data_IF_264448433914
#
_entry.id   IF_264448433914
#
_cell.length_a   1.000
_cell.length_b   1.000
_cell.length_c   1.000
_cell.angle_alpha   90.00
_cell.angle_beta   90.00
_cell.angle_gamma   90.00
#
_symmetry.space_group_name_H-M   'P 1'
#
loop_
_entity.id
_entity.type
_entity.pdbx_description
1 polymer ?
#
# COMPACT_ATOMS: atom_id res chain seq x y z
N UNK A 1 -15.37 10.24 13.01
CA UNK A 1 -14.21 11.56 12.90
C UNK A 1 -13.72 11.44 11.79
N UNK A 2 -13.61 12.64 11.13
CA UNK A 2 -12.20 12.71 10.26
C UNK A 2 -11.17 12.73 11.56
N UNK A 3 -10.01 12.72 11.00
CA UNK A 3 -8.71 12.80 11.61
C UNK A 3 -8.52 11.69 12.58
N UNK A 4 -9.20 10.72 12.74
CA UNK A 4 -8.96 9.31 13.56
C UNK A 4 -7.87 8.83 13.35
N UNK A 5 -6.90 8.93 12.86
CA UNK A 5 -5.96 8.15 12.25
C UNK A 5 -5.97 6.90 11.28
N UNK A 6 -7.53 6.99 10.72
CA UNK A 6 -7.35 5.41 9.87
C UNK A 6 -6.74 5.26 8.74
N UNK A 7 -6.97 6.35 7.98
CA UNK A 7 -6.18 6.53 6.60
C UNK A 7 -4.15 6.49 7.28
N UNK A 8 -3.93 6.98 8.08
CA UNK A 8 -2.41 6.60 8.24
C UNK A 8 -2.23 4.97 8.58
N UNK A 9 -3.11 4.80 9.82
CA UNK A 9 -2.96 3.01 10.06
C UNK A 9 -3.02 2.33 8.74
N UNK A 10 -4.16 2.35 7.94
CA UNK A 10 -4.28 1.77 6.35
C UNK A 10 -2.87 1.90 5.74
N UNK A 11 -2.53 2.85 5.80
CA UNK A 11 -0.90 3.23 4.85
C UNK A 11 0.35 2.38 5.56
N UNK A 12 0.19 3.03 6.90
CA UNK A 12 1.36 1.88 7.80
C UNK A 12 1.17 0.35 7.37
N UNK A 13 -0.04 -0.19 7.99
CA UNK A 13 -0.44 -1.73 7.69
C UNK A 13 0.25 -2.04 6.25
N UNK A 14 -0.25 -1.34 5.50
CA UNK A 14 0.08 -1.75 3.87
C UNK A 14 1.76 -1.53 3.66
N UNK A 15 2.52 -0.62 4.13
CA UNK A 15 3.64 -0.17 3.89
C UNK A 15 3.80 0.67 2.56
N UNK A 16 2.95 1.55 2.94
CA UNK A 16 2.94 2.51 2.08
C UNK A 16 3.89 3.81 2.71
N UNK A 17 3.51 3.52 3.69
CA UNK A 17 4.08 4.84 4.80
C UNK A 17 5.12 4.43 5.87
N UNK A 18 5.70 4.70 6.27
CA UNK A 18 6.70 4.49 7.40
C UNK A 18 6.07 4.09 8.50
N UNK A 19 6.67 3.31 9.30
CA UNK A 19 5.93 3.09 10.84
C UNK A 19 7.57 3.98 12.12
N UNK A 20 6.85 5.14 12.52
CA UNK A 20 7.88 5.60 13.57
C UNK A 20 8.45 4.54 14.70
N UNK A 21 7.96 3.47 14.76
CA UNK A 21 8.02 2.25 15.84
C UNK A 21 7.36 0.96 15.79
N UNK A 22 7.69 0.16 16.61
CA UNK A 22 6.53 -1.16 16.89
C UNK A 22 7.14 -2.10 15.46
N UNK A 23 6.09 -2.88 15.52
CA UNK A 23 5.99 -4.02 14.63
C UNK A 23 5.12 -4.56 13.62
N UNK A 24 4.97 -4.20 12.59
CA UNK A 24 3.84 -4.76 11.30
C UNK A 24 4.25 -5.92 10.47
N UNK A 25 3.67 -6.83 10.39
CA UNK A 25 3.73 -7.86 9.56
C UNK A 25 2.96 -7.86 8.18
N UNK A 26 3.13 -8.24 7.02
CA UNK A 26 2.71 -8.97 6.00
C UNK A 26 2.79 -10.29 5.60
N UNK A 27 1.82 -11.14 6.10
CA UNK A 27 2.06 -12.29 5.92
C UNK A 27 3.05 -12.75 7.55
N UNK A 28 4.73 -13.10 6.83
CA UNK A 28 5.78 -13.15 7.79
C UNK A 28 6.60 -12.36 7.42
N UNK A 29 6.58 -11.27 6.54
CA UNK A 29 7.55 -10.43 6.54
C UNK A 29 7.07 -9.15 7.55
N UNK A 30 8.67 -8.89 8.23
CA UNK A 30 8.45 -7.51 8.78
C UNK A 30 8.62 -6.30 7.79
N UNK A 31 7.59 -5.45 8.37
CA UNK A 31 7.45 -4.16 7.92
C UNK A 31 9.23 -3.36 8.46
N UNK A 32 9.00 -3.27 9.44
CA UNK A 32 9.94 -2.24 10.32
C UNK A 32 11.77 -2.98 9.58
N UNK A 33 12.40 -1.66 9.41
CA UNK A 33 13.69 -1.96 8.56
C UNK A 33 13.92 -2.53 7.90
N UNK A 34 12.90 -3.17 6.64
CA UNK A 34 12.82 -3.34 5.37
C UNK A 34 13.33 -2.30 4.70
N UNK A 35 14.20 -2.59 3.75
CA UNK A 35 14.77 -1.59 2.48
C UNK A 35 13.54 -0.90 1.26
N UNK A 36 13.80 -0.16 1.05
CA UNK A 36 12.48 0.50 0.29
C UNK A 36 12.50 -0.63 -1.07
N UNK A 37 13.15 -1.46 -1.95
CA UNK A 37 13.62 -2.43 -2.95
C UNK A 37 12.19 -3.36 -2.23
N UNK A 38 12.70 -3.32 -1.61
CA UNK A 38 12.02 -4.96 -0.38
C UNK A 38 10.61 -5.03 -0.15
N UNK A 39 10.29 -3.66 0.47
CA UNK A 39 8.69 -2.91 0.12
C UNK A 39 8.38 -3.11 -1.10
N UNK A 40 8.88 -2.13 -1.50
CA UNK A 40 8.34 -2.07 -3.30
C UNK A 40 7.77 -3.87 -4.18
N UNK A 41 8.86 -4.64 -4.02
CA UNK A 41 8.57 -5.62 -4.45
C UNK A 41 7.54 -6.40 -3.14
N UNK A 42 7.35 -6.18 -2.18
CA UNK A 42 6.32 -6.58 -1.43
C UNK A 42 4.62 -6.34 -1.43
N UNK A 43 4.81 -4.97 -1.84
CA UNK A 43 3.71 -4.10 -2.23
C UNK A 43 3.26 -4.76 -3.27
N UNK A 44 4.16 -5.10 -4.36
CA UNK A 44 3.95 -5.09 -5.67
C UNK A 44 3.16 -6.93 -5.37
N UNK A 45 3.41 -7.82 -4.97
CA UNK A 45 3.16 -9.21 -4.79
C UNK A 45 2.12 -9.63 -4.16
N UNK A 46 1.71 -8.91 -2.98
CA UNK A 46 0.66 -9.07 -1.64
C UNK A 46 -0.57 -7.93 -1.30
N UNK A 47 -0.33 -6.74 -2.35
CA UNK A 47 -0.82 -5.41 -1.68
C UNK A 47 -1.77 -5.20 -2.87
N UNK A 48 -3.13 -5.03 -3.03
CA UNK A 48 -4.32 -4.28 -3.37
C UNK A 48 -4.25 -3.16 -3.30
N UNK A 49 -4.76 -1.88 -3.87
CA UNK A 49 -5.19 -0.84 -3.33
C UNK A 49 -6.73 -0.39 -4.13
N UNK A 50 -7.70 -0.37 -3.64
CA UNK A 50 -8.59 0.45 -3.73
C UNK A 50 -9.06 1.60 -3.02
N UNK A 51 -9.47 2.97 -3.76
CA UNK A 51 -9.78 4.22 -2.94
C UNK A 51 -10.92 4.57 -3.34
N UNK A 52 -12.07 5.68 -3.04
CA UNK A 52 -12.74 5.96 -2.86
C UNK A 52 -12.79 6.84 -4.31
N UNK A 53 -11.87 7.69 -4.62
CA UNK A 53 -11.57 7.73 -6.18
C UNK A 53 -10.93 6.91 -7.22
N UNK A 54 -10.86 6.75 -7.96
CA UNK A 54 -10.91 5.38 -8.97
C UNK A 54 -9.24 5.33 -9.42
N UNK A 55 -8.85 6.46 -9.69
CA UNK A 55 -7.40 6.77 -9.88
C UNK A 55 -6.71 6.24 -11.32
N UNK A 56 -8.39 5.75 -12.05
CA UNK A 56 -7.53 5.32 -13.32
C UNK A 56 -6.68 6.23 -14.19
N UNK A 57 -5.79 5.58 -15.15
CA UNK A 57 -5.70 6.43 -16.40
C UNK A 57 -6.56 6.63 -17.71
N UNK A 58 -7.26 7.54 -17.48
CA UNK A 58 -8.37 8.79 -18.82
C UNK A 58 -7.96 8.26 -20.15
N UNK A 59 -7.19 8.02 -20.57
CA UNK A 59 -6.77 7.70 -21.67
C UNK A 59 -6.35 6.08 -22.00
N UNK A 60 -6.78 5.32 -21.33
CA UNK A 60 -6.60 3.96 -21.23
C UNK A 60 -7.97 3.27 -20.99
N UNK A 61 -8.32 2.68 -21.94
CA UNK A 61 -9.72 1.54 -21.86
C UNK A 61 -9.21 0.80 -20.07
N UNK A 62 -10.37 -0.31 -20.14
CA UNK A 62 -10.29 -0.79 -18.18
C UNK A 62 -9.37 -1.86 -18.64
N UNK A 63 -9.13 -2.49 -19.49
CA UNK A 63 -8.35 -3.46 -19.70
C UNK A 63 -6.97 -3.04 -19.65
N UNK A 64 -6.71 -2.41 -19.81
CA UNK A 64 -5.63 -1.66 -20.36
C UNK A 64 -5.13 -1.30 -18.76
N UNK A 65 -5.96 -0.55 -18.13
CA UNK A 65 -5.63 -0.21 -16.64
C UNK A 65 -5.60 -1.58 -15.55
N UNK A 66 -5.80 -2.62 -16.02
CA UNK A 66 -5.68 -3.57 -15.43
C UNK A 66 -4.63 -4.91 -15.23
N UNK A 67 -3.81 -4.44 -16.82
CA UNK A 67 -2.80 -5.22 -17.24
C UNK A 67 -0.93 -4.55 -17.28
N UNK A 68 -1.30 -3.51 -16.29
CA UNK A 68 0.28 -2.76 -16.18
C UNK A 68 0.54 -3.28 -14.64
#
# INVERSE_FOLDING_TARGET
PSGSGKSTLMHCMAGLDAISGGSALIGDTELNGLKDKHLTRLRRDKIGFIFQAFNLLPTLTALENITL
#
